data_IF_244052206088
#
_entry.id   IF_244052206088
#
_cell.length_a   1.000
_cell.length_b   1.000
_cell.length_c   1.000
_cell.angle_alpha   90.00
_cell.angle_beta   90.00
_cell.angle_gamma   90.00
#
_symmetry.space_group_name_H-M   'P 1'
#
loop_
_entity.id
_entity.type
_entity.pdbx_description
1 polymer ?
#
# COMPACT_ATOMS: atom_id res chain seq x y z
N UNK A 1 -14.29 1.89 -12.37
CA UNK A 1 -13.76 2.55 -10.77
C UNK A 1 -11.95 2.44 -10.67
N UNK A 2 -11.48 3.28 -10.35
CA UNK A 2 -10.09 3.69 -10.18
C UNK A 2 -9.95 3.39 -8.49
N UNK A 3 -8.84 2.81 -8.54
CA UNK A 3 -8.49 2.55 -7.11
C UNK A 3 -7.02 2.82 -6.59
N UNK A 4 -6.43 2.85 -5.36
CA UNK A 4 -5.26 3.79 -5.01
C UNK A 4 -4.73 2.88 -4.02
N UNK A 5 -3.95 2.43 -4.18
CA UNK A 5 -3.04 1.84 -3.09
C UNK A 5 -1.38 3.05 -2.34
N UNK A 6 -1.39 3.06 -1.25
CA UNK A 6 0.09 4.17 -1.04
C UNK A 6 0.81 2.82 -0.32
N UNK A 7 1.76 2.86 -1.00
CA UNK A 7 2.93 2.23 -0.57
C UNK A 7 4.56 3.11 -0.38
N UNK A 8 5.52 2.14 0.35
CA UNK A 8 7.02 2.86 0.51
C UNK A 8 7.96 2.24 -0.66
N UNK A 9 7.58 1.69 -1.23
CA UNK A 9 8.24 1.05 -2.03
C UNK A 9 6.98 0.84 -3.52
N UNK A 10 8.09 1.03 -4.62
CA UNK A 10 7.32 0.74 -6.21
C UNK A 10 7.29 -0.69 -6.65
N UNK A 11 5.87 -1.12 -6.96
CA UNK A 11 5.30 -2.03 -7.30
C UNK A 11 5.14 -2.18 -9.12
N UNK A 12 5.92 -2.65 -9.60
CA UNK A 12 6.80 -3.09 -10.72
C UNK A 12 5.23 -4.59 -11.46
N UNK A 13 5.46 -5.33 -10.34
CA UNK A 13 4.22 -6.16 -10.58
C UNK A 13 3.91 -7.01 -9.23
N UNK A 14 2.24 -6.97 -9.30
CA UNK A 14 1.73 -7.46 -8.11
C UNK A 14 2.43 -8.57 -7.40
N UNK A 15 2.53 -9.27 -6.75
CA UNK A 15 2.78 -10.54 -5.92
C UNK A 15 2.16 -10.48 -4.63
N UNK A 16 0.87 -11.23 -4.13
CA UNK A 16 0.37 -11.89 -3.38
C UNK A 16 1.07 -12.08 -2.36
N UNK A 17 1.84 -12.67 -2.33
CA UNK A 17 3.18 -13.60 -1.42
C UNK A 17 4.04 -12.66 -0.90
N UNK A 18 4.19 -11.78 -1.15
CA UNK A 18 4.89 -10.51 -0.45
C UNK A 18 3.77 -9.68 0.29
N UNK A 19 2.96 -9.63 0.03
CA UNK A 19 1.74 -8.67 1.06
C UNK A 19 2.15 -9.09 2.47
N UNK A 20 2.25 -8.49 3.28
CA UNK A 20 2.30 -8.88 5.08
C UNK A 20 1.13 -9.70 5.02
N UNK A 21 1.28 -10.69 5.40
CA UNK A 21 0.33 -12.26 6.29
C UNK A 21 -0.23 -10.95 7.48
N UNK A 22 -1.28 -12.04 7.87
CA UNK A 22 -2.21 -11.82 8.97
C UNK A 22 -3.15 -10.74 8.87
N UNK A 23 -3.59 -10.14 8.21
CA UNK A 23 -4.30 -9.13 7.27
C UNK A 23 -5.69 -9.80 7.81
N UNK A 24 -7.16 -8.64 8.08
CA UNK A 24 -8.34 -8.80 8.23
C UNK A 24 -9.10 -9.84 6.82
N UNK A 25 -8.04 -9.80 5.55
CA UNK A 25 -9.12 -10.77 4.71
C UNK A 25 -7.13 -11.14 4.00
N UNK A 26 -6.90 -11.81 4.88
CA UNK A 26 -5.71 -12.35 4.80
C UNK A 26 -4.43 -11.70 3.87
N UNK A 27 -3.49 -12.05 2.53
CA UNK A 27 -2.92 -11.48 1.75
C UNK A 27 -3.15 -10.63 0.80
N UNK A 28 -3.05 -8.93 0.91
CA UNK A 28 -3.00 -8.39 -0.45
C UNK A 28 -3.20 -6.88 -0.46
N UNK A 29 -3.59 -6.03 -1.21
CA UNK A 29 -3.28 -4.75 -1.14
C UNK A 29 -4.34 -4.23 -0.79
N UNK A 30 -4.64 -3.18 0.75
CA UNK A 30 -5.37 -2.27 1.07
C UNK A 30 -5.69 -1.30 -0.08
N UNK A 31 -6.70 -1.30 -0.67
CA UNK A 31 -7.05 -0.02 -1.52
C UNK A 31 -8.08 0.79 -1.19
N UNK A 32 -8.49 1.77 -1.64
CA UNK A 32 -9.06 3.18 -1.67
C UNK A 32 -9.61 3.94 -2.84
N UNK A 33 -10.65 4.35 -2.75
CA UNK A 33 -11.06 5.16 -4.66
C UNK A 33 -10.47 6.49 -4.34
N UNK A 34 -10.58 6.66 -2.51
CA UNK A 34 -9.70 8.22 -2.18
C UNK A 34 -8.00 8.25 -2.44
N UNK A 35 -7.73 8.65 -3.58
CA UNK A 35 -6.35 9.51 -3.98
C UNK A 35 -6.13 10.19 -2.61
N UNK A 36 -6.19 11.05 -2.04
CA UNK A 36 -5.56 11.77 -0.55
C UNK A 36 -5.53 10.64 0.40
N UNK A 37 -6.25 9.47 0.87
CA UNK A 37 -6.11 8.46 1.70
C UNK A 37 -5.36 7.63 1.35
N UNK A 38 -4.73 7.47 0.07
CA UNK A 38 -3.95 6.46 -0.48
C UNK A 38 -2.50 7.21 -0.08
N UNK A 39 -2.04 8.36 -0.71
CA UNK A 39 -0.89 9.47 -0.41
C UNK A 39 -1.30 9.64 1.21
N UNK A 40 -1.94 9.91 2.33
CA UNK A 40 -1.61 9.80 3.66
C UNK A 40 -0.91 8.28 4.30
N UNK A 41 -1.54 7.41 3.44
CA UNK A 41 -1.00 6.07 3.81
C UNK A 41 0.61 5.57 3.32
N UNK A 42 0.65 5.96 1.98
CA UNK A 42 2.06 5.94 1.25
C UNK A 42 2.91 7.02 2.49
N UNK A 43 2.87 7.92 2.74
CA UNK A 43 3.62 8.71 3.39
C UNK A 43 4.15 7.74 4.92
N UNK A 44 2.60 7.62 5.76
CA UNK A 44 2.60 6.91 6.79
C UNK A 44 3.40 5.51 6.88
N UNK A 45 3.12 5.17 5.83
CA UNK A 45 4.07 3.85 6.05
C UNK A 45 5.67 4.15 5.44
N UNK A 46 5.95 4.74 4.85
CA UNK A 46 7.09 4.84 4.74
C UNK A 46 8.01 5.87 6.10
N UNK A 47 7.52 6.68 7.15
CA UNK A 47 7.80 6.95 8.51
C UNK A 47 7.98 6.24 9.21
N UNK A 48 6.61 5.01 9.32
CA UNK A 48 7.29 3.85 9.84
C UNK A 48 8.36 2.67 9.69
N UNK A 49 8.70 2.72 8.02
CA UNK A 49 8.94 1.47 7.68
C UNK A 49 10.21 1.88 6.78
N UNK A 50 10.40 3.04 6.66
CA UNK A 50 11.62 3.55 6.19
C UNK A 50 10.93 3.78 4.16
N UNK A 51 11.64 4.10 3.27
CA UNK A 51 11.88 3.87 1.83
C UNK A 51 10.81 5.59 1.29
N UNK A 52 10.68 5.38 0.10
CA UNK A 52 9.75 6.50 0.09
C UNK A 52 8.43 6.17 -0.62
N UNK A 53 7.42 7.60 -0.35
CA UNK A 53 5.90 7.50 -0.78
C UNK A 53 5.72 6.84 -1.93
N UNK A 54 5.06 6.26 -2.24
CA UNK A 54 4.29 5.93 -3.93
C UNK A 54 2.90 5.87 -3.69
#
# INVERSE_FOLDING_TARGET
MKLYHGSNVEIDSINLAMCRPYKDFGKGFYLTDLKEQAEKMAIRVSRIYGGTPV
#
